data_IF_736901176268
#
_entry.id   IF_736901176268
#
_cell.length_a   1.000
_cell.length_b   1.000
_cell.length_c   1.000
_cell.angle_alpha   90.00
_cell.angle_beta   90.00
_cell.angle_gamma   90.00
#
_symmetry.space_group_name_H-M   'P 1'
#
loop_
_entity.id
_entity.type
_entity.pdbx_description
1 polymer ?
#
# COMPACT_ATOMS: atom_id res chain seq x y z
N UNK A 1 -30.79 -49.15 17.34
CA UNK A 1 -31.34 -47.26 17.92
C UNK A 1 -30.05 -46.87 17.22
N UNK A 2 -30.62 -46.20 16.02
CA UNK A 2 -29.61 -45.21 15.53
C UNK A 2 -30.13 -43.66 15.44
N UNK A 3 -29.47 -43.27 16.67
CA UNK A 3 -29.85 -41.65 16.87
C UNK A 3 -28.91 -40.63 15.57
N UNK A 4 -29.80 -40.24 14.75
CA UNK A 4 -29.69 -39.40 13.63
C UNK A 4 -28.93 -37.96 14.12
N UNK A 5 -27.62 -37.53 14.33
CA UNK A 5 -27.63 -36.00 14.67
C UNK A 5 -27.94 -35.10 13.31
N UNK A 6 -28.63 -34.15 13.90
CA UNK A 6 -29.35 -33.27 12.60
C UNK A 6 -28.27 -31.86 13.28
N UNK A 7 -27.19 -31.49 12.22
CA UNK A 7 -26.40 -30.19 12.14
C UNK A 7 -27.81 -29.06 11.67
N UNK A 8 -28.24 -28.63 12.32
CA UNK A 8 -28.71 -27.08 11.51
C UNK A 8 -27.41 -25.96 11.73
N UNK A 9 -27.68 -25.84 10.02
CA UNK A 9 -27.01 -24.29 9.62
C UNK A 9 -27.99 -23.49 9.92
N UNK A 10 -27.27 -22.46 11.25
CA UNK A 10 -28.14 -21.33 11.52
C UNK A 10 -27.46 -20.29 9.94
N UNK A 11 -28.11 -19.54 9.23
CA UNK A 11 -27.90 -18.55 8.11
C UNK A 11 -28.18 -17.32 8.54
N UNK A 12 -27.44 -16.93 9.40
CA UNK A 12 -27.36 -15.45 9.83
C UNK A 12 -27.36 -13.98 8.77
N UNK A 13 -28.80 -14.05 8.01
CA UNK A 13 -28.58 -12.65 7.57
C UNK A 13 -28.39 -11.29 8.30
N UNK A 14 -27.55 -11.13 8.32
CA UNK A 14 -27.32 -9.71 9.06
C UNK A 14 -27.79 -8.44 8.08
N UNK A 15 -29.10 -7.86 8.29
CA UNK A 15 -29.58 -6.46 7.85
C UNK A 15 -28.69 -5.47 7.91
N UNK A 16 -28.05 -4.56 7.68
CA UNK A 16 -27.56 -3.11 8.00
C UNK A 16 -28.21 -2.09 8.15
N UNK A 17 -28.64 -1.98 9.33
CA UNK A 17 -29.16 -0.36 9.84
C UNK A 17 -28.51 0.00 11.22
N UNK A 18 -27.99 1.11 10.69
CA UNK A 18 -26.97 2.17 11.27
C UNK A 18 -26.78 2.41 12.84
N UNK A 19 -25.85 2.49 13.25
CA UNK A 19 -25.83 3.03 14.72
C UNK A 19 -24.36 2.98 15.32
N UNK A 20 -23.59 4.28 15.68
CA UNK A 20 -22.48 3.73 15.81
C UNK A 20 -22.42 3.64 17.37
N UNK A 21 -22.44 2.49 18.07
CA UNK A 21 -22.47 1.61 19.49
C UNK A 21 -20.66 1.22 19.33
N UNK A 22 -19.76 1.90 19.65
CA UNK A 22 -18.84 0.74 20.35
C UNK A 22 -18.83 0.65 21.04
N UNK A 23 -18.66 -0.89 21.34
CA UNK A 23 -19.43 -1.54 22.68
C UNK A 23 -19.89 -2.82 22.40
N UNK A 24 -18.67 -4.22 22.14
CA UNK A 24 -18.79 -5.52 22.60
C UNK A 24 -17.98 -6.73 21.09
N UNK A 25 -16.82 -6.96 21.55
CA UNK A 25 -16.55 -7.91 20.61
C UNK A 25 -16.99 -8.97 19.83
N UNK A 26 -17.56 -8.07 18.50
CA UNK A 26 -18.54 -8.95 17.85
C UNK A 26 -17.59 -9.97 16.89
N UNK A 27 -17.45 -11.03 17.15
CA UNK A 27 -17.16 -12.40 16.13
C UNK A 27 -17.22 -11.60 14.84
N UNK A 28 -16.72 -10.93 13.88
CA UNK A 28 -16.59 -10.76 12.68
C UNK A 28 -16.16 -11.35 11.99
N UNK A 29 -16.78 -12.06 10.83
CA UNK A 29 -16.86 -13.37 9.95
C UNK A 29 -14.99 -12.72 9.32
N UNK A 30 -14.11 -13.60 9.60
CA UNK A 30 -13.06 -14.01 8.82
C UNK A 30 -12.93 -13.63 7.40
N UNK A 31 -12.09 -13.43 6.57
CA UNK A 31 -12.15 -12.37 5.64
C UNK A 31 -13.14 -11.43 4.99
N UNK A 32 -13.89 -10.77 5.63
CA UNK A 32 -14.54 -9.52 5.42
C UNK A 32 -13.93 -8.23 5.10
N UNK A 33 -12.58 -8.17 5.59
CA UNK A 33 -12.19 -7.08 4.90
C UNK A 33 -11.19 -6.49 4.04
N UNK A 34 -10.88 -5.44 3.23
CA UNK A 34 -10.43 -4.69 2.24
C UNK A 34 -9.49 -3.97 1.74
N UNK A 35 -8.68 -3.97 0.74
CA UNK A 35 -8.30 -2.94 0.16
C UNK A 35 -8.49 -2.67 -0.58
N UNK A 36 -8.39 -1.14 -1.31
CA UNK A 36 -9.30 -1.08 -2.35
C UNK A 36 -7.71 -0.48 -2.69
N UNK A 37 -7.16 -0.50 -4.53
CA UNK A 37 -5.95 0.15 -4.96
C UNK A 37 -6.66 0.50 -6.57
N UNK A 38 -6.94 2.24 -5.99
CA UNK A 38 -6.55 3.11 -6.89
C UNK A 38 -5.71 3.69 -7.92
N UNK A 39 -5.74 3.91 -9.10
CA UNK A 39 -5.36 4.22 -10.23
C UNK A 39 -4.43 2.88 -10.39
N UNK A 40 -4.82 1.66 -10.49
CA UNK A 40 -4.36 0.28 -10.52
C UNK A 40 -4.08 0.38 -12.22
N UNK A 41 -2.39 -0.24 -12.53
CA UNK A 41 -2.28 -0.52 -14.15
C UNK A 41 -3.11 -1.65 -14.62
N UNK A 42 -3.63 -1.39 -15.86
CA UNK A 42 -2.90 -3.22 -16.52
C UNK A 42 -2.08 -3.70 -16.62
N UNK A 43 -2.06 -4.56 -16.69
CA UNK A 43 -0.81 -5.46 -16.47
C UNK A 43 -0.02 -5.80 -15.29
N UNK A 44 -0.51 -5.43 -14.18
CA UNK A 44 0.16 -4.93 -12.91
C UNK A 44 -0.18 -6.21 -12.32
N UNK A 45 -0.01 -6.70 -10.89
CA UNK A 45 -0.55 -7.39 -9.97
C UNK A 45 -0.24 -7.05 -8.63
N UNK A 46 -1.34 -6.90 -8.29
CA UNK A 46 -1.18 -6.46 -6.75
C UNK A 46 -1.21 -7.76 -5.95
N UNK A 47 -0.42 -7.81 -4.78
CA UNK A 47 -0.15 -9.22 -4.03
C UNK A 47 -0.30 -8.21 -2.49
N UNK A 48 -1.12 -9.10 -1.59
CA UNK A 48 -0.89 -8.24 -0.43
C UNK A 48 -0.56 -9.39 0.86
N UNK A 49 -0.18 -9.04 1.53
CA UNK A 49 1.02 -9.85 2.56
C UNK A 49 0.43 -9.06 3.80
N UNK A 50 0.03 -9.92 4.95
CA UNK A 50 -0.56 -9.43 5.60
C UNK A 50 0.92 -9.80 7.04
N UNK A 51 1.26 -8.91 7.65
CA UNK A 51 2.82 -8.58 8.60
C UNK A 51 2.20 -8.12 9.76
N UNK A 52 0.75 -7.35 9.93
CA UNK A 52 0.56 -7.84 11.86
C UNK A 52 -0.84 -7.62 11.49
N UNK A 53 -1.35 -8.29 13.18
CA UNK A 53 -2.89 -8.09 13.64
C UNK A 53 -3.07 -7.07 14.27
N UNK A 54 -4.57 -6.75 13.74
CA UNK A 54 -4.95 -5.29 14.50
C UNK A 54 -6.42 -5.55 15.12
N UNK A 55 -6.40 -5.33 16.36
CA UNK A 55 -7.47 -5.86 17.38
C UNK A 55 -8.11 -4.17 17.81
N UNK A 56 -8.88 -4.40 17.78
CA UNK A 56 -9.79 -2.80 18.63
C UNK A 56 -10.32 -3.21 19.58
N UNK A 57 -9.55 -2.24 20.22
CA UNK A 57 -9.24 -2.08 22.10
C UNK A 57 -9.90 -0.93 22.48
N UNK A 58 -11.47 -0.20 22.48
CA UNK A 58 -12.22 0.98 23.08
C UNK A 58 -11.90 1.62 21.68
N UNK A 59 -11.59 2.90 21.73
CA UNK A 59 -11.30 3.61 20.68
C UNK A 59 -9.80 3.68 20.20
N UNK A 60 -9.26 2.75 20.69
CA UNK A 60 -8.11 2.80 20.00
C UNK A 60 -7.86 1.10 19.13
N UNK A 61 -6.68 1.15 18.72
CA UNK A 61 -6.10 -0.78 18.29
C UNK A 61 -4.97 -0.81 18.29
N UNK A 62 -4.78 -1.74 18.93
CA UNK A 62 -3.51 -2.42 19.27
C UNK A 62 -3.06 -3.55 18.18
N UNK A 63 -1.95 -3.20 17.74
CA UNK A 63 -1.18 -3.78 16.38
C UNK A 63 -0.23 -4.55 17.11
N UNK A 64 -0.39 -5.92 16.67
CA UNK A 64 0.66 -7.20 17.08
C UNK A 64 1.00 -7.66 15.56
N UNK A 65 2.77 -7.61 15.99
CA UNK A 65 3.29 -7.97 14.62
C UNK A 65 3.29 -9.96 14.67
N UNK A 66 3.23 -10.15 13.39
CA UNK A 66 2.57 -11.59 12.78
C UNK A 66 4.08 -12.34 13.00
N UNK A 67 4.37 -13.41 14.48
CA UNK A 67 5.25 -14.09 14.22
C UNK A 67 6.59 -14.08 12.92
N UNK A 68 5.68 -14.94 12.19
CA UNK A 68 6.96 -15.08 10.79
C UNK A 68 7.44 -13.47 10.22
N UNK A 69 6.51 -12.38 10.67
CA UNK A 69 6.95 -11.27 10.26
C UNK A 69 8.68 -10.45 11.13
N UNK A 70 8.44 -10.55 12.22
CA UNK A 70 9.44 -9.94 13.16
C UNK A 70 10.61 -9.93 12.43
N UNK A 71 11.05 -10.89 12.35
CA UNK A 71 12.92 -10.20 11.85
C UNK A 71 12.55 -9.42 10.63
N UNK A 72 11.79 -9.15 9.30
CA UNK A 72 11.47 -8.29 8.36
C UNK A 72 11.05 -7.36 8.68
N UNK A 73 10.28 -6.80 9.75
CA UNK A 73 10.15 -6.05 10.15
C UNK A 73 10.85 -4.90 10.71
N UNK A 74 11.48 -5.91 12.10
CA UNK A 74 12.69 -5.23 12.45
C UNK A 74 13.97 -4.74 11.59
N UNK A 75 14.12 -5.42 10.50
CA UNK A 75 15.07 -5.10 9.82
C UNK A 75 15.02 -3.76 8.89
N UNK A 76 13.49 -4.01 8.44
CA UNK A 76 13.09 -2.59 7.68
C UNK A 76 13.03 -1.48 8.23
N UNK A 77 12.72 -1.58 9.79
CA UNK A 77 12.41 0.02 11.00
C UNK A 77 13.99 -0.02 10.88
N UNK A 78 15.06 -0.53 10.90
CA UNK A 78 16.33 -0.44 11.31
C UNK A 78 16.43 0.34 9.97
N UNK A 79 16.48 0.11 8.83
CA UNK A 79 16.99 0.64 7.75
C UNK A 79 16.19 1.99 7.44
N UNK A 80 15.02 1.89 7.96
CA UNK A 80 14.25 3.42 8.09
C UNK A 80 14.30 4.21 9.11
N UNK A 81 15.08 4.20 10.58
CA UNK A 81 15.71 4.32 11.09
C UNK A 81 17.02 5.21 11.14
N UNK A 82 17.65 4.40 10.34
CA UNK A 82 19.25 4.62 9.86
C UNK A 82 19.34 5.97 8.52
N UNK A 83 18.01 6.07 8.28
CA UNK A 83 18.23 7.10 6.96
C UNK A 83 17.17 8.30 7.91
N UNK A 84 17.48 8.46 8.75
CA UNK A 84 16.83 9.45 9.79
C UNK A 84 18.12 10.71 9.96
N UNK A 85 17.82 11.82 10.65
CA UNK A 85 18.70 12.93 10.51
C UNK A 85 18.26 13.13 11.68
N UNK A 86 18.87 13.25 13.34
CA UNK A 86 19.72 12.34 13.51
C UNK A 86 18.84 10.94 13.34
N UNK A 87 20.02 10.11 13.77
CA UNK A 87 19.36 8.69 13.42
C UNK A 87 18.81 7.57 14.77
N UNK A 88 17.77 7.15 14.78
CA UNK A 88 16.79 6.48 15.46
C UNK A 88 16.91 5.68 15.94
N UNK A 89 16.60 4.79 17.30
CA UNK A 89 16.98 3.59 17.58
C UNK A 89 15.69 3.46 18.06
N UNK A 90 14.66 2.12 18.05
CA UNK A 90 14.07 1.59 18.37
C UNK A 90 14.76 1.14 19.66
N UNK A 91 13.47 1.36 21.14
CA UNK A 91 13.89 1.10 22.21
C UNK A 91 12.99 -0.77 22.04
N UNK A 92 14.15 -1.18 23.46
CA UNK A 92 13.82 -2.74 23.24
C UNK A 92 12.55 -3.11 23.79
N UNK A 93 11.44 -2.60 23.99
CA UNK A 93 10.28 -2.50 24.67
C UNK A 93 9.61 -2.98 22.99
N UNK A 94 9.50 -2.97 22.05
CA UNK A 94 9.21 -3.24 20.82
C UNK A 94 10.12 -4.52 20.00
N UNK A 95 10.90 -4.94 20.36
CA UNK A 95 11.75 -6.18 20.00
C UNK A 95 10.76 -7.60 19.27
N UNK A 96 9.95 -7.79 20.04
CA UNK A 96 8.82 -8.72 20.15
C UNK A 96 7.71 -8.21 19.08
N UNK A 97 7.26 -7.13 19.36
CA UNK A 97 6.61 -6.50 18.47
C UNK A 97 7.07 -4.97 17.60
N UNK A 98 7.78 -4.87 16.63
CA UNK A 98 8.51 -4.06 15.60
C UNK A 98 7.20 -2.96 14.96
N UNK A 99 6.20 -4.04 14.81
CA UNK A 99 4.97 -2.88 13.94
C UNK A 99 4.41 -1.89 15.12
N UNK A 100 4.35 -1.96 16.16
CA UNK A 100 3.66 -1.20 17.34
C UNK A 100 4.72 0.21 17.09
N UNK A 101 6.24 0.10 17.52
CA UNK A 101 6.87 1.10 16.81
C UNK A 101 6.82 1.80 15.67
N UNK A 102 6.36 1.06 14.43
CA UNK A 102 6.37 1.96 13.17
C UNK A 102 5.03 2.15 13.25
N UNK A 103 4.16 1.88 13.80
CA UNK A 103 2.46 2.59 14.29
C UNK A 103 2.84 4.03 14.83
N UNK A 104 4.00 4.07 15.35
CA UNK A 104 4.37 5.15 16.02
C UNK A 104 4.89 6.78 15.48
N UNK A 105 5.12 5.89 14.08
CA UNK A 105 5.54 6.84 13.01
C UNK A 105 4.82 6.98 12.20
N UNK A 106 3.22 7.30 12.21
CA UNK A 106 2.82 7.51 10.99
C UNK A 106 2.09 9.07 11.41
N UNK A 107 2.89 10.03 11.68
CA UNK A 107 3.12 11.17 11.48
C UNK A 107 2.79 12.10 10.38
N UNK A 108 2.86 13.32 10.43
CA UNK A 108 3.00 14.06 9.06
C UNK A 108 4.05 14.60 8.40
N UNK A 109 4.90 14.13 10.04
CA UNK A 109 7.04 14.36 9.70
C UNK A 109 7.80 12.96 9.28
N UNK A 110 6.72 11.96 9.37
CA UNK A 110 7.02 10.72 9.17
C UNK A 110 7.57 10.32 8.02
N UNK A 111 6.59 10.90 7.18
CA UNK A 111 6.38 10.20 5.69
C UNK A 111 7.62 9.61 4.56
N UNK A 112 8.85 10.56 5.00
CA UNK A 112 10.18 10.26 4.03
C UNK A 112 10.66 8.48 5.08
N UNK A 113 10.15 8.37 6.46
CA UNK A 113 10.60 6.90 7.49
C UNK A 113 9.67 5.90 6.71
N UNK A 114 8.68 6.22 6.33
CA UNK A 114 7.48 5.55 6.21
C UNK A 114 7.53 4.88 5.04
N UNK A 115 8.41 5.59 3.92
CA UNK A 115 8.23 4.98 2.67
C UNK A 115 9.61 4.15 2.28
N UNK A 116 10.94 4.51 3.46
CA UNK A 116 11.91 3.44 3.36
C UNK A 116 11.36 2.32 4.12
N UNK A 117 10.72 2.29 5.45
CA UNK A 117 10.12 1.28 5.87
C UNK A 117 9.36 0.29 4.76
N UNK A 118 8.32 0.79 4.28
CA UNK A 118 7.99 0.38 3.03
C UNK A 118 8.60 -0.34 1.81
N UNK A 119 9.46 0.25 1.77
CA UNK A 119 10.70 0.10 0.64
C UNK A 119 11.56 -1.09 0.76
N UNK A 120 11.52 -0.88 2.34
CA UNK A 120 12.61 -2.42 2.89
C UNK A 120 12.06 -3.20 3.40
N UNK A 121 10.99 -3.36 3.54
CA UNK A 121 9.90 -4.71 4.35
C UNK A 121 10.11 -5.69 2.99
N UNK A 122 11.12 -6.55 3.10
CA UNK A 122 11.25 -8.31 2.48
C UNK A 122 9.75 -8.91 2.57
N UNK A 123 9.54 -9.34 1.51
CA UNK A 123 8.46 -10.50 1.71
C UNK A 123 9.86 -11.72 1.27
N UNK A 124 9.51 -12.65 2.54
CA UNK A 124 10.54 -13.41 3.03
C UNK A 124 10.26 -14.85 1.49
N UNK A 125 11.54 -15.59 1.62
CA UNK A 125 11.49 -16.68 0.39
C UNK A 125 10.35 -18.01 1.12
N UNK A 126 9.24 -18.09 -0.10
CA UNK A 126 8.54 -19.30 0.39
C UNK A 126 7.27 -18.66 1.07
N UNK A 127 7.25 -17.35 1.03
CA UNK A 127 5.76 -16.42 1.81
C UNK A 127 4.93 -16.40 0.55
N UNK A 128 3.53 -16.58 0.79
CA UNK A 128 2.64 -16.65 0.28
C UNK A 128 1.65 -15.22 0.25
N UNK A 129 1.15 -14.81 -0.56
CA UNK A 129 0.62 -13.55 -0.77
C UNK A 129 -0.96 -14.25 -0.13
N UNK A 130 -1.40 -13.54 0.93
CA UNK A 130 -2.59 -13.88 1.25
C UNK A 130 -4.12 -13.62 0.29
N UNK A 131 -3.75 -12.40 -0.62
CA UNK A 131 -4.41 -12.42 -1.67
C UNK A 131 -4.02 -11.81 -2.71
N UNK A 132 -3.80 -11.72 -4.47
CA UNK A 132 -4.11 -11.07 -5.28
C UNK A 132 -4.79 -10.44 -6.15
N UNK A 133 -4.75 -9.28 -7.02
CA UNK A 133 -5.62 -8.45 -7.71
C UNK A 133 -4.93 -8.13 -8.73
N UNK A 134 -5.64 -8.18 -9.96
CA UNK A 134 -5.09 -7.78 -11.00
C UNK A 134 -5.46 -6.55 -11.23
N UNK A 135 -4.23 -5.22 -11.80
CA UNK A 135 -4.87 -4.01 -11.79
C UNK A 135 -5.82 -4.22 -12.94
N UNK A 136 -6.53 -3.25 -13.45
CA UNK A 136 -7.75 -3.15 -13.77
C UNK A 136 -7.94 -1.72 -15.25
N UNK A 137 -6.84 -0.85 -14.78
CA UNK A 137 -6.93 0.60 -15.31
C UNK A 137 -7.63 1.56 -14.10
N UNK A 138 -8.09 1.26 -13.19
CA UNK A 138 -9.04 2.13 -12.33
C UNK A 138 -8.90 1.35 -11.17
N UNK A 139 -9.86 1.46 -10.46
CA UNK A 139 -9.98 1.21 -8.81
C UNK A 139 -10.23 -0.97 -8.93
N UNK A 140 -9.13 -1.36 -8.28
CA UNK A 140 -9.10 -3.04 -8.41
C UNK A 140 -9.35 -3.09 -6.62
N UNK A 141 -9.97 -4.04 -6.09
CA UNK A 141 -10.49 -4.45 -4.95
C UNK A 141 -9.94 -5.73 -4.64
N UNK A 142 -8.59 -5.61 -3.38
CA UNK A 142 -8.23 -6.78 -2.85
C UNK A 142 -9.47 -7.18 -1.64
N UNK A 143 -10.15 -8.43 -1.85
CA UNK A 143 -11.62 -8.35 -0.52
C UNK A 143 -11.34 -9.81 -0.52
N UNK A 144 -11.63 -9.88 0.58
CA UNK A 144 -11.91 -11.61 1.52
C UNK A 144 -10.69 -11.55 2.37
N UNK A 145 -10.08 -10.17 3.06
CA UNK A 145 -8.95 -10.46 3.34
C UNK A 145 -9.34 -10.35 5.40
N UNK A 146 -8.68 -10.83 5.98
CA UNK A 146 -8.27 -10.66 7.58
C UNK A 146 -7.93 -9.48 7.88
N UNK A 147 -8.78 -8.97 9.13
CA UNK A 147 -8.34 -7.46 9.43
C UNK A 147 -6.94 -7.62 9.55
N UNK A 148 -5.97 -6.35 9.54
CA UNK A 148 -4.83 -6.93 9.39
C UNK A 148 -4.11 -5.37 8.73
N UNK A 149 -2.78 -5.33 8.98
CA UNK A 149 -1.68 -4.04 8.65
C UNK A 149 -1.12 -4.76 7.21
N UNK A 150 -1.05 -4.72 6.04
CA UNK A 150 -0.61 -5.08 4.98
C UNK A 150 0.61 -4.96 4.27
N UNK A 151 1.44 -5.12 4.09
CA UNK A 151 2.49 -5.08 2.60
C UNK A 151 1.71 -5.40 1.22
N UNK A 152 1.71 -4.14 0.37
CA UNK A 152 0.62 -4.47 -1.12
C UNK A 152 2.28 -4.37 -1.63
N UNK A 153 2.83 -5.07 -2.50
CA UNK A 153 3.79 -5.17 -3.89
C UNK A 153 3.07 -5.26 -4.98
N UNK A 154 3.57 -4.26 -5.94
CA UNK A 154 2.79 -3.92 -7.28
C UNK A 154 4.02 -4.48 -7.97
N UNK A 155 3.76 -5.61 -8.88
CA UNK A 155 4.53 -6.00 -10.02
C UNK A 155 4.13 -6.16 -11.95
N UNK A 156 4.66 -5.70 -12.46
CA UNK A 156 4.05 -5.92 -13.79
C UNK A 156 4.31 -6.82 -14.09
N UNK A 157 3.32 -6.80 -15.92
CA UNK A 157 3.58 -8.59 -16.51
C UNK A 157 5.02 -9.39 -17.19
N UNK A 158 6.18 -8.27 -16.56
CA UNK A 158 7.29 -8.39 -16.84
C UNK A 158 8.21 -8.45 -16.34
N UNK A 159 7.85 -8.71 -14.72
CA UNK A 159 8.62 -8.78 -13.56
C UNK A 159 9.14 -7.89 -12.50
N UNK A 160 8.73 -6.14 -13.29
CA UNK A 160 8.92 -4.70 -13.18
C UNK A 160 8.44 -4.78 -11.74
N UNK A 161 8.77 -3.79 -10.97
CA UNK A 161 8.45 -3.99 -9.77
C UNK A 161 7.67 -2.21 -9.14
N UNK A 162 6.92 -2.08 -8.98
CA UNK A 162 6.26 -1.16 -8.54
C UNK A 162 6.54 -0.44 -7.06
N UNK A 163 6.20 0.53 -6.91
CA UNK A 163 6.25 0.99 -5.28
C UNK A 163 5.57 0.14 -4.45
N UNK A 164 6.36 -0.54 -3.04
CA UNK A 164 5.14 -1.13 -2.19
C UNK A 164 4.76 -0.17 -1.34
N UNK A 165 3.44 -0.43 -1.19
CA UNK A 165 2.56 0.30 -0.16
C UNK A 165 2.05 -0.77 1.29
N UNK A 166 2.20 0.39 2.49
CA UNK A 166 1.89 -0.26 3.45
C UNK A 166 0.32 -0.04 3.86
N UNK A 167 -0.64 -0.71 4.09
CA UNK A 167 -2.22 -0.60 3.88
C UNK A 167 -2.77 -1.25 5.22
N UNK A 168 -3.52 -0.63 6.07
CA UNK A 168 -4.59 -1.37 7.03
C UNK A 168 -5.42 -1.93 6.16
N UNK A 169 -6.19 -2.91 6.68
CA UNK A 169 -7.61 -3.08 5.99
C UNK A 169 -8.40 -2.53 7.30
N UNK A 170 -9.74 -2.14 5.71
CA UNK A 170 -10.92 -1.50 6.80
C UNK A 170 -11.06 -2.45 7.83
N UNK A 171 -11.40 -1.72 9.27
CA UNK A 171 -11.65 -2.56 10.57
C UNK A 171 -13.20 -2.24 10.84
N UNK A 172 -13.65 -3.59 11.31
CA UNK A 172 -15.40 -3.53 11.49
C UNK A 172 -15.77 -2.82 10.07
N UNK A 173 -15.31 -2.84 9.18
CA UNK A 173 -15.78 -2.11 7.67
C UNK A 173 -15.83 -0.68 7.70
N UNK A 174 -15.26 -0.13 8.88
CA UNK A 174 -14.96 1.25 8.39
C UNK A 174 -13.24 1.72 7.89
N UNK A 175 -13.47 2.86 7.36
CA UNK A 175 -12.07 3.05 6.72
C UNK A 175 -11.91 4.11 6.78
N UNK A 176 -11.38 4.47 8.48
CA UNK A 176 -10.69 5.72 8.50
C UNK A 176 -9.56 5.56 9.60
N UNK A 177 -9.02 6.64 9.80
CA UNK A 177 -7.38 6.91 10.56
C UNK A 177 -8.08 5.90 11.86
N UNK A 178 -6.88 5.41 12.30
CA UNK A 178 -7.13 4.45 13.54
C UNK A 178 -6.11 5.03 14.50
N UNK A 179 -6.49 5.05 16.27
CA UNK A 179 -5.72 5.56 16.91
C UNK A 179 -4.67 4.45 16.85
N UNK A 180 -3.55 3.88 17.75
CA UNK A 180 -2.68 2.92 18.01
C UNK A 180 -2.62 3.04 19.35
N UNK A 181 -2.67 1.65 20.48
CA UNK A 181 -2.62 1.56 21.53
C UNK A 181 -0.80 1.37 21.69
N UNK A 182 -0.45 2.27 22.53
CA UNK A 182 1.10 1.86 22.44
C UNK A 182 1.98 2.45 22.69
N UNK A 183 1.85 3.87 22.53
CA UNK A 183 3.21 4.35 22.08
C UNK A 183 3.42 5.06 24.01
N UNK A 184 4.44 4.95 24.39
CA UNK A 184 4.69 5.18 25.59
C UNK A 184 5.02 6.10 26.15
N UNK A 185 5.66 7.17 25.17
CA UNK A 185 6.09 8.37 25.22
C UNK A 185 5.30 9.14 25.10
N UNK A 186 4.25 9.65 23.93
CA UNK A 186 3.21 10.42 23.40
C UNK A 186 1.87 9.59 23.47
N UNK A 187 1.09 8.24 23.93
CA UNK A 187 0.06 7.66 23.84
C UNK A 187 -0.40 7.39 22.83
N UNK A 188 -0.18 8.34 21.75
CA UNK A 188 -1.10 7.49 20.53
C UNK A 188 -0.16 7.26 19.14
N UNK A 189 0.11 6.38 18.48
CA UNK A 189 0.27 6.04 16.99
C UNK A 189 -1.13 6.71 16.22
N UNK A 190 -0.87 6.43 14.65
CA UNK A 190 -1.81 6.63 14.00
C UNK A 190 -1.78 5.59 12.81
N UNK A 191 -2.63 4.91 12.26
CA UNK A 191 -2.38 4.03 10.48
C UNK A 191 -3.51 5.24 10.01
N UNK A 192 -2.74 5.84 9.10
CA UNK A 192 -3.43 6.67 8.01
C UNK A 192 -3.88 6.11 6.91
N UNK A 193 -3.27 5.00 6.09
CA UNK A 193 -4.08 4.24 5.22
C UNK A 193 -4.67 2.96 5.64
N UNK A 194 -5.66 3.42 5.10
CA UNK A 194 -6.89 2.22 5.71
C UNK A 194 -7.75 2.13 4.66
N UNK A 195 -8.26 0.97 4.23
CA UNK A 195 -8.95 0.28 3.48
C UNK A 195 -8.57 0.99 2.26
N UNK A 196 -7.49 1.67 1.66
CA UNK A 196 -7.18 1.97 0.37
C UNK A 196 -5.57 2.62 0.49
N UNK A 197 -5.31 2.91 -1.08
CA UNK A 197 -4.16 3.58 -1.33
C UNK A 197 -4.06 4.05 -2.89
N UNK A 198 -3.31 4.53 -3.32
CA UNK A 198 -3.67 4.82 -4.46
C UNK A 198 -1.94 4.62 -5.00
N UNK A 199 -2.39 3.77 -6.24
CA UNK A 199 -0.51 2.73 -6.59
C UNK A 199 -0.17 3.80 -7.26
N UNK A 200 1.35 3.90 -6.93
CA UNK A 200 2.19 5.16 -7.58
C UNK A 200 2.89 4.47 -8.40
N UNK A 201 2.53 4.46 -9.93
CA UNK A 201 3.54 3.58 -11.11
C UNK A 201 4.67 4.96 -11.24
N UNK A 202 5.93 3.79 -11.50
CA UNK A 202 6.83 4.80 -11.39
C UNK A 202 6.92 4.07 -13.23
N UNK A 203 6.17 4.82 -14.26
CA UNK A 203 6.19 4.63 -15.01
C UNK A 203 7.18 5.49 -15.51
N UNK A 204 8.63 5.82 -16.19
CA UNK A 204 9.15 6.37 -16.95
C UNK A 204 8.76 6.73 -18.24
N UNK A 205 7.86 8.27 -18.48
CA UNK A 205 7.95 8.78 -19.73
C UNK A 205 8.77 7.93 -21.18
N UNK A 206 7.75 7.95 -22.00
CA UNK A 206 8.60 6.98 -22.80
C UNK A 206 9.63 8.30 -23.44
N UNK A 207 10.82 8.08 -24.17
CA UNK A 207 11.81 8.96 -24.55
C UNK A 207 11.20 9.97 -25.33
N UNK A 208 11.17 11.42 -25.78
CA UNK A 208 10.80 12.01 -26.39
C UNK A 208 10.91 11.49 -27.72
N UNK A 209 10.48 11.38 -28.41
CA UNK A 209 10.42 11.09 -29.98
C UNK A 209 10.92 12.61 -30.78
N UNK A 210 11.70 12.62 -31.71
CA UNK A 210 12.14 14.24 -32.25
C UNK A 210 12.53 13.64 -33.74
N UNK A 211 12.01 14.51 -34.58
CA UNK A 211 11.75 14.00 -36.01
C UNK A 211 11.68 15.59 -36.44
N UNK A 212 12.65 15.65 -37.15
CA UNK A 212 12.67 16.38 -38.29
C UNK A 212 12.30 16.31 -39.62
N UNK A 213 10.56 17.60 -39.64
CA UNK A 213 9.96 17.28 -41.26
C UNK A 213 9.76 17.31 -42.13
N UNK A 214 11.32 17.94 -42.49
CA UNK A 214 11.73 18.66 -43.78
C UNK A 214 13.11 18.03 -43.95
N UNK A 215 13.32 16.83 -43.74
CA UNK A 215 14.94 16.51 -43.94
C UNK A 215 14.76 14.71 -45.26
N UNK A 216 14.44 15.41 -45.76
CA UNK A 216 14.94 13.52 -46.93
C UNK A 216 16.38 13.17 -46.75
N UNK A 217 16.59 12.40 -45.98
CA UNK A 217 18.16 11.98 -45.35
C UNK A 217 19.09 11.19 -46.52
N UNK A 218 18.61 12.41 -47.58
CA UNK A 218 20.12 11.61 -49.20
C UNK A 218 20.92 13.15 -49.23
N UNK A 219 20.31 14.43 -48.67
CA UNK A 219 20.79 15.35 -48.97
C UNK A 219 21.69 16.87 -48.20
N UNK A 220 21.02 16.12 -46.57
CA UNK A 220 21.39 17.06 -45.56
C UNK A 220 20.81 18.55 -45.67
N UNK A 221 20.93 19.36 -44.95
CA UNK A 221 20.44 20.63 -44.45
C UNK A 221 21.75 21.66 -45.08
N UNK A 222 21.52 22.78 -45.59
CA UNK A 222 22.18 23.77 -46.39
C UNK A 222 22.09 24.82 -45.09
N UNK A 223 23.51 25.50 -44.64
CA UNK A 223 23.43 26.45 -44.05
C UNK A 223 22.55 27.97 -44.76
N UNK A 224 21.80 28.46 -43.61
CA UNK A 224 20.64 29.27 -43.85
C UNK A 224 19.40 28.45 -44.10
N UNK A 225 19.18 26.79 -44.12
CA UNK A 225 17.81 26.40 -44.48
C UNK A 225 17.07 26.24 -42.63
N UNK A 226 15.50 26.67 -42.55
CA UNK A 226 14.92 26.33 -41.45
C UNK A 226 14.42 25.22 -41.73
N UNK A 227 14.78 24.36 -40.31
CA UNK A 227 14.21 22.84 -40.11
C UNK A 227 13.44 22.83 -39.21
N UNK A 228 12.29 22.47 -39.55
CA UNK A 228 11.11 21.92 -38.53
C UNK A 228 11.22 20.97 -37.74
N UNK A 229 10.91 20.74 -36.33
CA UNK A 229 11.24 19.60 -35.57
C UNK A 229 9.80 19.37 -35.00
N UNK A 230 9.16 18.07 -34.80
CA UNK A 230 7.96 17.66 -33.87
C UNK A 230 8.88 16.63 -33.12
N UNK A 231 8.24 17.09 -32.09
CA UNK A 231 9.24 16.59 -30.47
C UNK A 231 7.41 16.16 -29.91
N UNK A 232 7.27 14.34 -30.13
CA UNK A 232 6.35 13.91 -29.37
C UNK A 232 6.75 13.32 -28.23
N UNK A 233 6.34 13.70 -27.09
CA UNK A 233 5.98 13.27 -25.54
C UNK A 233 4.89 12.72 -25.21
N UNK A 234 4.85 11.06 -24.65
CA UNK A 234 3.73 10.25 -23.91
C UNK A 234 3.83 10.97 -22.58
N UNK A 235 2.45 11.29 -22.13
CA UNK A 235 1.94 11.85 -20.87
C UNK A 235 1.55 10.48 -19.91
N UNK A 236 2.41 10.43 -18.69
CA UNK A 236 1.82 9.11 -18.10
C UNK A 236 0.48 9.46 -17.77
N UNK A 237 0.03 8.35 -17.64
CA UNK A 237 -1.57 8.43 -17.30
C UNK A 237 -1.27 9.02 -15.57
N UNK A 238 -0.16 8.39 -14.82
CA UNK A 238 -0.11 9.59 -13.43
C UNK A 238 -0.21 10.89 -13.50
N UNK A 239 -0.60 11.68 -14.52
CA UNK A 239 -0.96 12.92 -14.70
C UNK A 239 -2.41 13.06 -14.27
N UNK A 240 -3.36 11.86 -14.08
CA UNK A 240 -4.46 12.57 -13.44
C UNK A 240 -4.57 12.65 -11.82
N UNK A 241 -5.26 13.52 -11.80
CA UNK A 241 -5.37 14.13 -10.24
C UNK A 241 -4.09 15.01 -9.73
N UNK A 242 -3.28 15.74 -10.61
CA UNK A 242 -2.54 16.77 -10.05
C UNK A 242 -2.97 17.96 -11.54
N UNK A 243 -2.96 18.91 -10.39
CA UNK A 243 -3.23 20.39 -11.15
C UNK A 243 -2.36 20.67 -11.97
N UNK A 244 -1.33 20.62 -11.82
CA UNK A 244 0.05 20.81 -13.43
C UNK A 244 0.71 19.68 -13.15
N UNK A 245 1.27 19.40 -14.27
CA UNK A 245 2.36 18.89 -14.54
C UNK A 245 3.53 19.54 -15.42
N UNK A 246 4.52 19.96 -14.62
CA UNK A 246 5.77 20.44 -15.59
C UNK A 246 6.31 20.23 -16.08
N UNK A 247 6.68 20.11 -17.50
CA UNK A 247 7.71 19.29 -17.95
C UNK A 247 8.64 19.96 -18.63
N UNK A 248 10.11 19.72 -18.32
CA UNK A 248 11.70 20.33 -19.10
C UNK A 248 11.74 19.49 -20.19
N UNK A 249 12.00 20.42 -21.56
CA UNK A 249 12.71 19.73 -22.67
C UNK A 249 14.07 20.70 -22.18
N UNK A 250 15.41 20.11 -22.04
CA UNK A 250 16.64 20.51 -21.81
C UNK A 250 17.11 20.41 -23.27
#
# INVERSE_FOLDING_TARGET
MKTRRLCAVIAAAATLLGGMAFGTAGAYAAGSASIEVRHSQKGHTYSAYKFASLTVDGDAVQVDTDADWVTAVTDAVAAANNNMDPVVSMPSEYDSNPDAFAATKTGDNDAAWFRTFAASLAVGDGVVADKTVAGNGGTAAIGSLEEGWYLITDVDKDGGRGTNAIVATTLNGVAATFKVKGDPATGQGKINAVGMFVAKNENEPDQPGKTADTITTTEGVSIGQTVAYTITLDIPNAAEGYDKYPYFVK
#
